data_IF_094400395277
#
_entry.id   IF_094400395277
#
_cell.length_a   1.000
_cell.length_b   1.000
_cell.length_c   1.000
_cell.angle_alpha   90.00
_cell.angle_beta   90.00
_cell.angle_gamma   90.00
#
_symmetry.space_group_name_H-M   'P 1'
#
loop_
_entity.id
_entity.type
_entity.pdbx_description
1 polymer ?
#
# COMPACT_ATOMS: atom_id res chain seq x y z
N UNK A 1 10.11 0.42 -3.09
CA UNK A 1 9.14 -0.24 -2.31
C UNK A 1 7.42 0.67 -2.63
N UNK A 2 7.98 1.69 -3.50
CA UNK A 2 6.56 2.62 -3.45
C UNK A 2 5.09 1.79 -4.36
N UNK A 3 5.37 0.91 -5.48
CA UNK A 3 4.46 0.24 -5.82
C UNK A 3 3.42 -0.72 -5.38
N UNK A 4 3.71 -1.06 -4.07
CA UNK A 4 2.95 -1.58 -2.88
C UNK A 4 1.90 -0.63 -2.10
N UNK A 5 2.56 0.70 -1.60
CA UNK A 5 1.48 2.00 -1.11
C UNK A 5 0.70 2.05 -2.60
N UNK A 6 1.22 2.57 -3.43
CA UNK A 6 0.50 2.54 -4.68
C UNK A 6 -0.70 1.84 -5.13
N UNK A 7 -0.44 0.30 -5.18
CA UNK A 7 -1.36 -0.77 -5.23
C UNK A 7 -2.26 -0.45 -4.68
N UNK A 8 -2.27 -0.39 -3.26
CA UNK A 8 -2.89 -0.68 -2.10
C UNK A 8 -4.34 1.11 -2.22
N UNK A 9 -3.84 1.82 -2.62
CA UNK A 9 -4.37 3.46 -2.61
C UNK A 9 -5.26 3.08 -4.29
N UNK A 10 -4.32 1.87 -5.57
CA UNK A 10 -5.56 2.27 -6.82
C UNK A 10 -6.61 1.14 -6.49
N UNK A 11 -6.56 0.35 -6.06
CA UNK A 11 -7.65 -0.62 -5.69
C UNK A 11 -8.45 0.55 -4.23
N UNK A 12 -8.19 0.97 -3.44
CA UNK A 12 -9.38 1.58 -2.89
C UNK A 12 -10.03 2.64 -3.80
N UNK A 13 -9.45 3.13 -4.64
CA UNK A 13 -9.98 4.10 -5.05
C UNK A 13 -11.35 3.71 -6.33
N UNK A 14 -10.39 2.51 -7.27
CA UNK A 14 -11.83 1.18 -7.62
C UNK A 14 -12.76 1.17 -6.95
N UNK A 15 -12.62 0.82 -5.43
CA UNK A 15 -13.62 0.40 -4.61
C UNK A 15 -14.81 1.49 -4.41
N UNK A 16 -14.24 2.34 -4.46
CA UNK A 16 -15.24 3.95 -3.58
C UNK A 16 -15.72 4.05 -5.14
N UNK A 17 -14.96 4.01 -6.66
CA UNK A 17 -15.43 4.43 -7.82
C UNK A 17 -16.87 3.49 -7.94
N UNK A 18 -16.54 2.12 -7.40
CA UNK A 18 -17.12 1.06 -7.96
C UNK A 18 -18.47 1.11 -7.06
N UNK A 19 -18.34 1.69 -6.22
CA UNK A 19 -19.77 1.89 -4.73
C UNK A 19 -20.25 3.00 -5.93
N UNK A 20 -19.72 4.50 -5.94
CA UNK A 20 -20.64 5.44 -7.03
C UNK A 20 -21.62 4.93 -7.62
N UNK A 21 -20.75 4.27 -9.21
CA UNK A 21 -21.25 3.91 -10.17
C UNK A 21 -22.77 3.08 -9.49
N UNK A 22 -22.87 1.84 -8.71
CA UNK A 22 -23.42 1.25 -8.59
C UNK A 22 -24.54 1.74 -7.81
N UNK A 23 -24.72 2.93 -6.64
CA UNK A 23 -25.52 4.38 -6.78
C UNK A 23 -26.21 4.78 -7.74
N UNK A 24 -25.35 5.05 -8.86
CA UNK A 24 -26.06 5.83 -9.61
C UNK A 24 -26.59 5.08 -10.56
N UNK A 25 -26.14 4.04 -10.67
CA UNK A 25 -26.79 2.73 -11.24
C UNK A 25 -28.74 2.47 -10.92
N UNK A 26 -28.11 2.37 -9.44
CA UNK A 26 -29.35 2.04 -8.75
C UNK A 26 -30.38 3.29 -8.33
N UNK A 27 -30.16 4.30 -8.53
CA UNK A 27 -30.60 5.21 -8.16
C UNK A 27 -31.50 5.30 -10.46
N UNK A 28 -30.64 5.56 -11.09
CA UNK A 28 -31.36 5.06 -12.57
C UNK A 28 -32.12 4.44 -12.86
N UNK A 29 -32.54 2.85 -12.07
CA UNK A 29 -33.11 1.91 -12.47
C UNK A 29 -34.44 2.45 -11.51
N UNK A 30 -34.38 2.99 -9.88
CA UNK A 30 -35.62 3.43 -9.35
C UNK A 30 -36.46 4.71 -10.09
N UNK A 31 -35.70 5.53 -10.59
CA UNK A 31 -36.39 6.30 -11.39
C UNK A 31 -37.21 6.45 -12.73
N UNK A 32 -37.57 4.91 -12.98
CA UNK A 32 -37.94 4.54 -14.23
C UNK A 32 -39.17 3.83 -13.76
N UNK A 33 -39.26 3.82 -12.84
CA UNK A 33 -40.52 2.34 -12.37
C UNK A 33 -41.69 3.71 -11.29
N UNK A 34 -42.75 4.05 -11.74
CA UNK A 34 -43.72 4.80 -11.25
C UNK A 34 -44.61 4.01 -10.46
N UNK A 35 -44.31 2.66 -9.81
CA UNK A 35 -44.84 1.70 -8.55
C UNK A 35 -44.00 2.06 -7.57
N UNK A 36 -44.44 2.88 -6.26
CA UNK A 36 -43.95 2.59 -5.40
C UNK A 36 -43.53 1.22 -4.59
N UNK A 37 -44.50 0.14 -4.68
CA UNK A 37 -43.80 -1.31 -4.04
C UNK A 37 -42.91 -2.14 -5.32
N UNK A 38 -42.63 -1.29 -6.72
CA UNK A 38 -41.61 -1.79 -7.49
C UNK A 38 -40.16 -1.43 -7.36
N UNK A 39 -40.18 -0.13 -6.50
CA UNK A 39 -38.97 0.66 -6.01
C UNK A 39 -38.19 0.01 -5.22
N UNK A 40 -38.67 -0.73 -4.36
CA UNK A 40 -38.02 -0.92 -2.87
C UNK A 40 -36.63 -2.03 -3.17
N UNK A 41 -37.03 -3.17 -4.66
CA UNK A 41 -35.86 -3.52 -4.87
C UNK A 41 -34.48 -3.54 -5.17
N UNK A 42 -34.98 -2.07 -6.24
CA UNK A 42 -33.75 -1.16 -6.57
C UNK A 42 -33.24 -0.41 -5.91
N UNK A 43 -34.04 0.37 -4.69
CA UNK A 43 -33.25 0.57 -3.43
C UNK A 43 -32.54 -0.10 -2.59
N UNK A 44 -32.74 -1.25 -2.45
CA UNK A 44 -32.10 -2.12 -1.93
C UNK A 44 -30.79 -2.90 -2.64
N UNK A 45 -31.01 -3.12 -3.89
CA UNK A 45 -30.03 -3.95 -4.33
C UNK A 45 -28.65 -2.86 -4.86
N UNK A 46 -29.50 -1.78 -5.44
CA UNK A 46 -28.68 -0.40 -5.87
C UNK A 46 -28.28 0.45 -4.78
N UNK A 47 -29.41 1.17 -4.16
CA UNK A 47 -28.66 1.56 -2.94
C UNK A 47 -27.86 1.04 -1.88
N UNK A 48 -28.94 0.28 -0.85
CA UNK A 48 -27.86 -0.01 0.12
C UNK A 48 -26.88 -0.92 -0.19
N UNK A 49 -27.06 -1.93 -1.36
CA UNK A 49 -25.92 -2.68 -2.11
C UNK A 49 -24.81 -1.67 -2.30
N UNK A 50 -24.38 -0.49 -3.07
CA UNK A 50 -24.02 0.43 -3.53
C UNK A 50 -23.38 1.30 -2.45
N UNK A 51 -24.36 1.44 -0.99
CA UNK A 51 -23.29 2.55 0.36
C UNK A 51 -22.62 1.12 0.70
N UNK A 52 -22.95 0.22 0.78
CA UNK A 52 -22.20 -0.56 1.58
C UNK A 52 -20.84 -1.14 1.00
N UNK A 53 -20.65 -0.94 -0.11
CA UNK A 53 -19.76 -1.58 -0.91
C UNK A 53 -18.94 -0.11 -0.94
N UNK A 54 -19.66 0.99 -1.13
CA UNK A 54 -18.85 2.73 -1.02
C UNK A 54 -18.31 2.57 0.66
N UNK A 55 -18.87 2.27 1.67
CA UNK A 55 -18.22 2.23 2.90
C UNK A 55 -17.22 0.89 3.14
N UNK A 56 -17.55 0.18 2.84
CA UNK A 56 -16.19 -0.70 2.71
C UNK A 56 -15.10 -0.45 2.21
N UNK A 57 -15.49 0.21 0.74
CA UNK A 57 -14.06 0.62 -0.16
C UNK A 57 -13.37 1.87 0.67
N UNK A 58 -13.94 2.72 1.64
CA UNK A 58 -13.47 4.09 2.16
C UNK A 58 -12.86 3.21 3.47
N UNK A 59 -13.26 2.04 4.13
CA UNK A 59 -12.63 1.57 5.46
C UNK A 59 -11.48 1.07 4.68
N UNK A 60 -11.36 0.38 4.15
CA UNK A 60 -9.92 0.14 3.10
C UNK A 60 -8.88 0.63 2.90
N UNK A 61 -9.53 1.94 2.61
CA UNK A 61 -8.92 3.39 2.18
C UNK A 61 -8.25 4.00 3.87
N UNK A 62 -8.87 3.79 4.64
CA UNK A 62 -8.35 4.80 6.05
C UNK A 62 -7.32 3.52 6.57
N UNK A 63 -7.55 2.11 6.52
CA UNK A 63 -6.60 1.06 7.13
C UNK A 63 -5.58 1.25 6.39
N UNK A 64 -5.20 1.27 5.19
CA UNK A 64 -4.36 1.46 4.35
C UNK A 64 -3.31 3.00 4.66
N UNK A 65 -4.67 4.11 5.18
CA UNK A 65 -3.45 5.18 5.78
C UNK A 65 -3.04 4.71 7.01
N UNK A 66 -3.52 4.38 7.62
CA UNK A 66 -3.00 4.26 9.05
C UNK A 66 -1.98 3.61 9.17
N UNK A 67 -1.59 2.28 8.25
CA UNK A 67 -0.28 1.44 8.23
C UNK A 67 0.69 2.43 7.45
N UNK A 68 -0.06 3.15 6.61
CA UNK A 68 1.29 4.00 5.89
C UNK A 68 1.54 4.77 7.28
N UNK A 69 0.80 5.31 7.93
CA UNK A 69 1.63 6.55 8.95
C UNK A 69 1.74 6.12 9.97
N UNK A 70 1.54 4.53 10.45
CA UNK A 70 2.11 4.06 11.87
C UNK A 70 3.19 3.56 11.29
N UNK A 71 3.78 3.48 10.62
CA UNK A 71 5.36 2.75 10.20
C UNK A 71 6.16 4.14 9.97
N UNK A 72 5.39 5.07 9.38
CA UNK A 72 6.20 6.42 9.46
C UNK A 72 6.68 6.82 11.49
N UNK A 73 5.32 6.73 11.91
CA UNK A 73 5.69 7.06 12.89
C UNK A 73 7.03 5.75 13.65
N UNK A 74 6.62 4.72 13.54
CA UNK A 74 7.37 4.13 13.64
C UNK A 74 9.20 3.98 13.53
N UNK A 75 9.18 4.75 12.16
CA UNK A 75 10.68 4.65 11.86
C UNK A 75 11.23 6.40 12.38
N UNK A 76 10.47 7.00 12.74
CA UNK A 76 10.39 8.64 13.57
C UNK A 76 11.21 8.18 14.96
N UNK A 77 10.74 6.99 15.56
CA UNK A 77 10.76 6.60 16.93
C UNK A 77 11.58 5.40 17.12
N UNK A 78 12.66 5.27 15.74
CA UNK A 78 13.56 4.23 15.81
C UNK A 78 14.84 4.37 15.92
N UNK A 79 15.37 3.93 17.26
CA UNK A 79 16.57 4.33 17.67
C UNK A 79 17.21 4.27 16.80
N UNK A 80 18.63 5.06 16.82
CA UNK A 80 19.48 5.07 15.84
C UNK A 80 20.25 4.02 15.86
N UNK A 81 20.60 3.55 14.44
CA UNK A 81 21.21 2.48 14.13
C UNK A 81 22.70 2.15 15.54
N UNK A 82 22.70 1.17 16.14
CA UNK A 82 23.96 0.87 16.84
C UNK A 82 25.51 1.47 16.15
N UNK A 83 26.24 2.14 16.70
CA UNK A 83 27.59 2.93 15.76
C UNK A 83 28.13 1.57 15.38
N UNK A 84 28.37 0.43 15.80
CA UNK A 84 28.95 -0.44 14.95
C UNK A 84 28.75 -1.16 13.56
N UNK A 85 27.24 -0.62 13.24
CA UNK A 85 26.89 -0.77 12.28
C UNK A 85 27.13 0.31 10.88
N UNK A 86 27.03 1.37 11.65
CA UNK A 86 27.56 2.83 11.27
C UNK A 86 28.49 2.84 10.61
N UNK A 87 29.56 2.24 11.16
CA UNK A 87 30.92 2.25 10.71
C UNK A 87 31.54 1.11 9.49
N UNK A 88 30.17 0.16 9.47
CA UNK A 88 30.30 -1.16 8.39
C UNK A 88 30.20 -0.69 7.06
N UNK A 89 29.70 0.34 6.46
CA UNK A 89 29.57 0.96 5.21
C UNK A 89 30.77 1.41 4.45
N UNK A 90 31.89 2.26 5.40
CA UNK A 90 32.75 2.73 5.18
C UNK A 90 33.96 1.44 5.42
N UNK A 91 33.70 0.69 6.45
CA UNK A 91 35.16 -0.25 6.10
C UNK A 91 34.87 -1.47 4.83
N UNK A 92 33.36 -1.92 4.00
CA UNK A 92 33.67 -2.54 3.31
C UNK A 92 33.66 -2.06 1.66
N UNK A 93 33.56 -0.12 1.83
CA UNK A 93 33.97 0.31 1.12
C UNK A 93 35.28 0.85 1.01
N UNK A 94 36.57 0.98 1.91
CA UNK A 94 37.78 0.93 1.98
C UNK A 94 38.23 -0.45 1.61
N UNK A 95 37.54 -1.58 1.94
CA UNK A 95 38.27 -2.81 1.72
C UNK A 95 37.96 -3.10 0.74
N UNK A 96 37.27 -2.59 -0.44
CA UNK A 96 36.74 -1.98 -2.17
C UNK A 96 38.13 -1.67 -2.41
N UNK A 97 38.32 -0.84 -1.77
CA UNK A 97 39.37 0.48 -2.38
C UNK A 97 40.76 0.19 -1.88
N UNK A 98 41.21 -0.57 -1.72
CA UNK A 98 42.70 -1.42 -1.12
C UNK A 98 42.75 -2.42 -2.38
N UNK A 99 43.70 -1.46 -3.51
CA UNK A 99 43.91 -2.83 -4.30
C UNK A 99 44.47 -4.08 -3.84
N UNK A 100 43.80 -5.11 -4.63
CA UNK A 100 44.06 -6.54 -4.32
C UNK A 100 46.20 -7.04 -4.29
N UNK A 101 46.60 -6.55 -3.41
CA UNK A 101 48.13 -6.64 -3.54
C UNK A 101 48.55 -8.21 -4.19
N UNK A 102 49.03 -7.87 -5.44
CA UNK A 102 49.69 -9.21 -5.30
C UNK A 102 50.50 -10.08 -5.05
N UNK A 103 51.28 -9.87 -3.77
CA UNK A 103 51.68 -10.09 -3.12
C UNK A 103 51.08 -11.62 -2.00
N UNK A 104 49.57 -11.02 -1.80
CA UNK A 104 48.53 -11.96 -0.86
C UNK A 104 48.22 -13.22 -1.30
N UNK A 105 48.05 -13.60 -3.02
CA UNK A 105 47.68 -14.33 -3.53
C UNK A 105 49.07 -15.74 -3.57
N UNK A 106 50.27 -15.27 -3.49
CA UNK A 106 51.75 -15.92 -4.19
C UNK A 106 51.81 -16.68 -2.91
N UNK A 107 51.77 -16.03 -1.56
CA UNK A 107 51.90 -16.62 -0.17
C UNK A 107 50.67 -18.08 0.25
N UNK A 108 49.41 -17.70 -0.39
CA UNK A 108 48.63 -18.74 -0.35
C UNK A 108 48.47 -20.23 -0.61
N UNK A 109 49.68 -20.35 -2.09
CA UNK A 109 49.81 -21.22 -2.73
C UNK A 109 51.37 -22.12 -2.68
N UNK A 110 51.90 -21.27 -1.37
CA UNK A 110 53.03 -22.06 -0.94
C UNK A 110 52.94 -22.82 0.31
N UNK A 111 51.91 -23.14 0.87
CA UNK A 111 51.70 -23.90 1.68
C UNK A 111 50.52 -25.33 1.38
#
# INVERSE_FOLDING_TARGET
>A
MDHQVSRMRLLGLFFCLAGGFAITFGWAGTAQVACVDCQVPYLISGGAGGVALTIVGTGLLVIAQLRVEGNRIAQRLAPPPPADRAAAPDALEEARTEPISPLTIADRNAR
#
